data_IF_435643208317
#
_entry.id   IF_435643208317
#
_cell.length_a   1.000
_cell.length_b   1.000
_cell.length_c   1.000
_cell.angle_alpha   90.00
_cell.angle_beta   90.00
_cell.angle_gamma   90.00
#
_symmetry.space_group_name_H-M   'P 1'
#
loop_
_entity.id
_entity.type
_entity.pdbx_description
1 polymer ?
#
# COMPACT_ATOMS: atom_id res chain seq x y z
N UNK A 1 51.39 32.38 -82.31
CA UNK A 1 50.45 33.30 -81.46
C UNK A 1 49.85 32.01 -80.99
N UNK A 2 50.17 31.88 -80.01
CA UNK A 2 49.74 30.57 -78.92
C UNK A 2 48.72 30.78 -77.85
N UNK A 3 47.61 30.21 -77.65
CA UNK A 3 46.33 30.38 -76.63
C UNK A 3 46.91 29.50 -75.14
N UNK A 4 46.72 30.16 -74.42
CA UNK A 4 46.72 29.30 -73.19
C UNK A 4 45.62 28.87 -73.01
N UNK A 5 45.20 27.58 -72.68
CA UNK A 5 44.06 27.22 -72.29
C UNK A 5 43.77 27.03 -70.48
N UNK A 6 43.95 28.03 -69.92
CA UNK A 6 43.32 27.99 -68.25
C UNK A 6 42.47 26.32 -68.13
N UNK A 7 42.92 25.77 -67.31
CA UNK A 7 42.15 24.61 -66.06
C UNK A 7 41.83 25.31 -65.15
N UNK A 8 40.42 25.56 -65.11
CA UNK A 8 39.68 25.79 -63.97
C UNK A 8 39.39 24.37 -63.05
N UNK A 9 40.70 23.80 -61.85
CA UNK A 9 40.14 22.69 -61.18
C UNK A 9 39.35 23.38 -60.22
N UNK A 10 38.31 22.81 -60.42
CA UNK A 10 37.01 22.87 -59.29
C UNK A 10 37.19 22.07 -58.36
N UNK A 11 37.82 22.08 -57.00
CA UNK A 11 37.82 21.74 -55.79
C UNK A 11 36.59 20.82 -55.12
N UNK A 12 35.90 19.93 -55.60
CA UNK A 12 34.59 19.39 -54.64
C UNK A 12 35.56 19.08 -53.41
N UNK A 13 34.82 20.40 -52.54
CA UNK A 13 34.45 20.35 -50.59
C UNK A 13 33.66 19.25 -50.88
N UNK A 14 33.96 17.91 -50.30
CA UNK A 14 32.76 17.14 -49.57
C UNK A 14 32.69 17.19 -48.18
N UNK A 15 32.02 17.81 -48.09
CA UNK A 15 31.42 18.43 -46.75
C UNK A 15 31.05 16.97 -45.93
N UNK A 16 31.40 16.28 -45.69
CA UNK A 16 31.16 15.07 -44.73
C UNK A 16 30.65 15.55 -43.80
N UNK A 17 29.12 15.54 -43.65
CA UNK A 17 28.42 15.66 -42.73
C UNK A 17 27.93 13.91 -41.92
N UNK A 18 28.67 14.38 -40.77
CA UNK A 18 28.31 13.09 -39.49
C UNK A 18 27.38 13.81 -38.84
N UNK A 19 26.55 13.07 -39.07
CA UNK A 19 25.06 12.79 -38.33
C UNK A 19 25.26 11.79 -37.00
N UNK A 20 25.66 12.75 -36.29
CA UNK A 20 25.89 12.44 -34.64
C UNK A 20 24.43 11.44 -34.31
N UNK A 21 24.31 10.77 -34.45
CA UNK A 21 23.25 10.19 -34.05
C UNK A 21 23.52 10.01 -32.59
N UNK A 22 22.47 11.21 -32.11
CA UNK A 22 22.86 11.55 -30.47
C UNK A 22 22.06 10.06 -30.55
N UNK A 23 22.55 9.13 -30.07
CA UNK A 23 21.69 7.97 -28.95
C UNK A 23 20.30 8.80 -28.00
N UNK A 24 19.96 9.06 -27.93
CA UNK A 24 18.56 9.34 -26.70
C UNK A 24 19.36 8.63 -25.53
N UNK A 25 19.80 9.07 -24.64
CA UNK A 25 20.13 8.53 -23.42
C UNK A 25 18.82 8.42 -22.88
N UNK A 26 18.40 7.23 -22.98
CA UNK A 26 16.78 6.81 -22.35
C UNK A 26 17.35 6.68 -20.93
N UNK A 27 17.43 8.13 -20.30
CA UNK A 27 17.57 8.17 -18.82
C UNK A 27 16.01 7.30 -18.18
N UNK A 28 16.36 6.25 -17.60
CA UNK A 28 15.28 6.03 -16.72
C UNK A 28 14.37 6.40 -15.91
N UNK A 29 13.36 7.04 -16.37
CA UNK A 29 12.72 7.79 -15.37
C UNK A 29 10.88 6.49 -14.62
N UNK A 30 10.72 6.99 -13.48
CA UNK A 30 9.91 6.50 -12.78
C UNK A 30 8.88 7.95 -13.05
N UNK A 31 7.54 7.16 -13.35
CA UNK A 31 6.16 7.92 -13.23
C UNK A 31 5.66 7.51 -12.48
N UNK A 32 4.68 8.40 -11.76
CA UNK A 32 3.62 7.93 -10.58
C UNK A 32 2.31 8.42 -10.95
N UNK A 33 1.41 7.79 -11.25
CA UNK A 33 0.09 8.56 -11.49
C UNK A 33 -0.73 8.08 -10.15
N UNK A 34 -1.73 9.07 -9.66
CA UNK A 34 -3.04 8.57 -9.07
C UNK A 34 -4.10 9.19 -9.06
N UNK A 35 -5.16 8.78 -8.34
CA UNK A 35 -6.31 9.56 -7.78
C UNK A 35 -7.28 9.01 -6.35
N UNK A 36 -8.29 9.26 -5.84
CA UNK A 36 -8.93 9.75 -5.20
C UNK A 36 -9.79 9.29 -5.46
N UNK A 37 -10.68 8.26 -5.18
CA UNK A 37 -11.95 7.38 -4.72
C UNK A 37 -12.21 6.71 -3.47
N UNK A 38 -13.80 6.48 -3.60
CA UNK A 38 -14.65 5.65 -2.90
C UNK A 38 -13.87 4.08 -2.75
N UNK A 39 -13.67 3.74 -1.68
CA UNK A 39 -13.47 2.32 -1.93
C UNK A 39 -14.63 1.31 -2.00
N UNK A 40 -13.97 0.09 -3.06
CA UNK A 40 -15.28 -0.41 -4.17
C UNK A 40 -15.93 -1.40 -2.80
N UNK A 41 -15.32 -1.43 -1.15
CA UNK A 41 -15.65 -2.56 -0.43
C UNK A 41 -15.64 -1.55 0.62
N UNK A 42 -16.79 -1.38 1.18
CA UNK A 42 -17.09 -0.41 2.64
C UNK A 42 -16.70 0.83 2.07
N UNK A 43 -16.58 2.07 3.39
CA UNK A 43 -16.91 3.21 3.07
C UNK A 43 -15.33 3.82 3.62
N UNK A 44 -15.21 5.24 2.57
CA UNK A 44 -14.53 6.04 3.03
C UNK A 44 -12.79 6.31 1.66
N UNK A 45 -12.40 6.89 1.60
CA UNK A 45 -11.33 7.18 0.46
C UNK A 45 -10.06 6.72 0.33
N UNK A 46 -10.19 5.98 -1.01
CA UNK A 46 -8.99 5.27 -0.80
C UNK A 46 -8.29 5.75 -2.19
N UNK A 47 -6.47 6.26 -1.97
CA UNK A 47 -6.09 6.36 -2.90
C UNK A 47 -5.42 5.22 -3.88
N UNK A 48 -5.75 5.54 -5.28
CA UNK A 48 -5.33 4.55 -6.37
C UNK A 48 -3.69 5.09 -6.81
N UNK A 49 -3.15 4.46 -6.80
CA UNK A 49 -1.87 4.74 -8.00
C UNK A 49 -1.39 3.80 -9.18
N UNK A 50 -0.71 4.31 -10.16
CA UNK A 50 -0.18 3.55 -10.81
C UNK A 50 1.44 4.15 -11.41
N UNK A 51 2.24 2.80 -11.36
CA UNK A 51 3.75 3.64 -11.60
C UNK A 51 4.08 2.49 -12.44
N UNK A 52 4.63 3.65 -13.12
CA UNK A 52 5.74 3.30 -14.72
C UNK A 52 7.10 3.38 -14.81
N UNK A 53 7.12 3.11 -16.06
CA UNK A 53 9.03 3.44 -16.31
C UNK A 53 9.20 3.25 -17.53
N UNK A 54 9.84 3.97 -18.29
CA UNK A 54 10.21 3.78 -19.64
C UNK A 54 11.04 2.98 -19.91
N UNK A 55 11.79 2.48 -19.12
CA UNK A 55 12.93 1.45 -18.97
C UNK A 55 12.60 0.10 -17.97
N UNK A 56 12.61 -1.04 -18.30
CA UNK A 56 12.77 -1.92 -17.19
C UNK A 56 14.15 -2.82 -17.32
N UNK A 57 14.47 -3.74 -16.37
CA UNK A 57 13.89 -4.10 -15.44
C UNK A 57 14.51 -3.45 -14.33
N UNK A 58 13.81 -3.06 -13.19
CA UNK A 58 14.12 -2.19 -11.92
C UNK A 58 13.76 -3.76 -10.76
N UNK A 59 14.78 -3.18 -9.79
CA UNK A 59 14.73 -4.60 -8.92
C UNK A 59 13.31 -4.08 -8.07
N UNK A 60 13.67 -2.91 -7.32
CA UNK A 60 12.56 -2.25 -6.32
C UNK A 60 11.93 -0.57 -6.62
N UNK A 61 10.69 -0.46 -6.94
CA UNK A 61 10.23 0.89 -6.16
C UNK A 61 9.19 1.11 -5.08
N UNK A 62 9.54 1.87 -4.27
CA UNK A 62 8.77 2.28 -3.41
C UNK A 62 8.26 3.36 -3.50
N UNK A 63 6.93 3.36 -3.20
CA UNK A 63 5.63 4.17 -3.02
C UNK A 63 5.05 4.40 -1.35
N UNK A 64 5.45 5.78 -1.51
CA UNK A 64 4.83 6.60 -0.52
C UNK A 64 3.49 7.75 -0.64
N UNK A 65 2.60 7.61 0.17
CA UNK A 65 1.97 8.76 0.78
C UNK A 65 1.98 8.81 1.89
N UNK A 66 2.05 10.46 1.78
CA UNK A 66 2.66 11.51 2.79
C UNK A 66 3.74 11.23 3.63
N UNK A 67 4.46 10.61 2.80
CA UNK A 67 5.98 10.41 3.57
C UNK A 67 5.55 8.86 4.16
N UNK A 68 4.93 8.41 4.05
CA UNK A 68 4.70 7.31 4.36
C UNK A 68 4.65 5.52 3.43
N UNK A 69 5.99 5.12 3.61
CA UNK A 69 5.91 3.72 2.80
C UNK A 69 4.57 2.99 2.62
N UNK A 70 3.76 2.70 1.58
CA UNK A 70 2.53 1.48 1.14
C UNK A 70 2.97 1.10 0.61
N UNK A 71 3.62 0.79 -0.41
CA UNK A 71 4.28 -0.37 -0.98
C UNK A 71 5.22 -0.09 -1.71
N UNK A 72 5.44 -1.30 -2.28
CA UNK A 72 6.72 -2.16 -2.73
C UNK A 72 6.54 -2.05 -3.63
N UNK A 73 7.06 -2.74 -5.15
CA UNK A 73 6.54 -3.14 -6.81
C UNK A 73 7.83 -3.07 -6.95
N UNK A 74 8.21 -4.18 -7.99
CA UNK A 74 9.37 -4.50 -9.17
C UNK A 74 9.12 -4.61 -10.58
N UNK A 75 9.85 -4.00 -11.32
CA UNK A 75 9.58 -4.44 -12.63
C UNK A 75 10.25 -5.36 -13.18
N UNK A 76 9.62 -6.12 -14.51
CA UNK A 76 10.28 -7.26 -14.90
C UNK A 76 10.92 -6.97 -16.12
N UNK A 77 11.01 -7.76 -17.00
CA UNK A 77 11.14 -7.92 -18.63
C UNK A 77 9.87 -7.87 -19.12
N UNK A 78 9.13 -7.76 -18.55
CA UNK A 78 7.61 -8.21 -18.86
C UNK A 78 6.32 -7.52 -18.83
N UNK A 79 6.83 -6.51 -17.77
CA UNK A 79 6.11 -5.81 -16.93
C UNK A 79 7.18 -4.31 -16.80
N UNK A 80 6.33 -3.22 -17.22
CA UNK A 80 7.00 -2.00 -17.14
C UNK A 80 5.98 -0.77 -16.25
N UNK A 81 4.95 -2.02 -15.25
CA UNK A 81 3.92 -0.91 -14.99
C UNK A 81 3.45 -1.72 -13.45
N UNK A 82 3.45 -1.34 -12.27
CA UNK A 82 2.81 -2.00 -11.68
C UNK A 82 1.39 -0.94 -10.83
N UNK A 83 0.14 -1.17 -10.31
CA UNK A 83 -0.68 -0.42 -9.38
C UNK A 83 -0.93 -0.92 -8.56
N UNK A 84 -1.55 -0.44 -7.72
CA UNK A 84 -2.03 -0.49 -5.68
C UNK A 84 -2.99 0.67 -5.75
N UNK A 85 -4.26 0.08 -4.57
CA UNK A 85 -4.97 1.19 -3.58
C UNK A 85 -4.45 1.06 -2.53
N UNK A 86 -4.21 2.32 -1.90
CA UNK A 86 -4.00 2.18 -0.19
C UNK A 86 -5.39 3.00 0.35
N UNK A 87 -5.69 3.22 1.35
CA UNK A 87 -6.87 3.49 2.33
C UNK A 87 -5.83 5.02 2.44
N UNK A 88 -6.66 6.13 2.24
CA UNK A 88 -6.14 7.77 2.34
C UNK A 88 -5.89 7.83 3.88
N UNK A 89 -5.28 8.43 4.16
CA UNK A 89 -4.15 8.69 5.94
C UNK A 89 -5.72 9.29 7.00
N UNK A 90 -5.49 9.08 7.72
CA UNK A 90 -6.68 9.23 8.72
C UNK A 90 -6.82 10.67 8.84
N UNK A 91 -8.21 11.01 8.61
CA UNK A 91 -8.37 12.86 8.69
C UNK A 91 -8.76 13.30 7.61
N UNK A 92 -8.36 12.74 6.49
CA UNK A 92 -8.22 12.82 4.68
C UNK A 92 -9.54 13.24 4.18
N UNK A 93 -10.06 14.45 3.40
CA UNK A 93 -11.18 14.51 3.70
C UNK A 93 -11.60 14.78 2.15
N UNK A 94 -12.99 15.16 1.58
CA UNK A 94 -12.59 15.53 0.25
C UNK A 94 -12.97 17.70 0.08
N UNK A 95 -11.88 17.69 -0.60
CA UNK A 95 -11.26 19.07 -0.83
C UNK A 95 -9.24 18.96 -0.07
N UNK A 96 -9.07 17.81 0.51
CA UNK A 96 -7.83 17.68 0.77
C UNK A 96 -7.31 17.25 -0.57
N UNK A 97 -6.01 17.65 -0.37
CA UNK A 97 -4.62 16.72 -1.12
C UNK A 97 -3.76 15.84 -0.19
N UNK A 98 -3.37 15.27 -1.01
CA UNK A 98 -2.27 14.11 -0.54
C UNK A 98 -1.57 13.80 -1.64
N UNK A 99 0.33 13.94 -1.00
CA UNK A 99 1.41 13.65 -1.52
C UNK A 99 1.08 12.01 -2.14
N UNK A 100 1.72 11.52 -3.04
CA UNK A 100 1.83 10.29 -3.70
C UNK A 100 3.40 10.62 -4.36
N UNK A 101 4.65 9.59 -3.59
CA UNK A 101 5.71 9.71 -4.60
C UNK A 101 6.14 8.06 -4.93
N UNK A 102 6.74 7.80 -6.00
CA UNK A 102 7.49 6.46 -5.93
C UNK A 102 8.57 7.03 -6.26
N UNK A 103 9.26 5.89 -5.65
CA UNK A 103 11.01 6.01 -5.66
C UNK A 103 11.75 5.16 -5.91
N UNK A 104 12.70 5.29 -6.69
CA UNK A 104 13.45 4.22 -7.00
C UNK A 104 14.36 3.70 -6.57
N UNK A 105 14.78 2.36 -5.70
CA UNK A 105 15.69 1.74 -4.88
C UNK A 105 16.34 1.24 -5.48
N UNK A 106 17.83 1.09 -5.32
CA UNK A 106 18.87 0.35 -5.70
C UNK A 106 19.83 0.83 -6.63
N UNK A 107 20.89 0.37 -7.02
CA UNK A 107 21.27 0.88 -8.68
C UNK A 107 20.72 0.41 -9.72
N UNK A 108 20.18 1.55 -10.41
CA UNK A 108 19.45 1.48 -11.60
C UNK A 108 21.24 0.87 -12.72
N UNK A 109 20.88 -0.46 -13.56
CA UNK A 109 21.87 -1.31 -13.87
C UNK A 109 22.27 -0.50 -15.48
N UNK A 110 22.15 0.87 -15.67
CA UNK A 110 22.29 0.86 -17.24
C UNK A 110 23.15 2.58 -16.59
N UNK A 111 22.86 2.93 -15.35
CA UNK A 111 23.07 4.75 -15.51
C UNK A 111 24.63 4.66 -14.36
N UNK A 112 24.70 3.60 -13.77
CA UNK A 112 25.77 3.85 -12.43
C UNK A 112 25.17 5.11 -11.15
N UNK A 113 23.40 5.36 -11.55
CA UNK A 113 23.30 6.76 -10.58
C UNK A 113 23.09 5.97 -9.20
N UNK A 114 23.87 6.27 -8.48
CA UNK A 114 23.13 5.76 -6.90
C UNK A 114 22.31 7.45 -6.71
N UNK A 115 21.29 6.64 -5.95
CA UNK A 115 20.28 7.78 -5.57
C UNK A 115 18.52 7.59 -6.70
N UNK A 116 18.03 6.63 -7.17
CA UNK A 116 16.80 6.70 -7.95
C UNK A 116 16.11 7.86 -8.37
N UNK A 117 15.91 8.24 -9.58
CA UNK A 117 14.70 8.64 -9.36
C UNK A 117 13.72 8.36 -8.91
N UNK A 118 13.08 9.66 -8.29
CA UNK A 118 11.66 9.91 -8.00
C UNK A 118 10.77 10.58 -8.66
N UNK A 119 9.21 10.48 -8.42
CA UNK A 119 8.22 10.91 -9.40
C UNK A 119 7.28 11.25 -8.12
N UNK A 120 6.90 12.56 -7.71
CA UNK A 120 5.92 13.06 -7.27
C UNK A 120 4.86 13.73 -7.68
N UNK A 121 3.35 13.24 -7.31
CA UNK A 121 2.67 13.98 -7.74
C UNK A 121 1.62 14.71 -6.41
N UNK A 122 0.67 15.50 -6.41
CA UNK A 122 -0.33 15.94 -5.69
C UNK A 122 -1.58 15.57 -6.36
N UNK A 123 -2.48 14.57 -5.24
CA UNK A 123 -3.77 14.15 -5.62
C UNK A 123 -4.87 14.66 -4.69
N UNK A 124 -5.68 15.59 -5.66
CA UNK A 124 -6.51 15.96 -4.98
C UNK A 124 -7.89 15.48 -4.74
N UNK A 125 -8.49 15.10 -3.40
CA UNK A 125 -9.23 14.66 -3.10
C UNK A 125 -10.68 15.18 -3.89
N UNK A 126 -11.08 14.75 -4.49
CA UNK A 126 -12.57 15.66 -5.36
C UNK A 126 -13.24 15.87 -4.09
N UNK A 127 -13.80 17.47 -4.12
CA UNK A 127 -14.51 18.02 -3.31
C UNK A 127 -15.76 17.82 -3.42
N UNK A 128 -16.15 16.91 -4.28
CA UNK A 128 -17.41 16.16 -4.72
C UNK A 128 -17.27 14.80 -4.29
N UNK A 129 -16.17 14.23 -4.02
CA UNK A 129 -16.34 12.86 -3.66
C UNK A 129 -17.14 12.76 -2.40
N UNK A 130 -18.68 11.49 -2.18
CA UNK A 130 -19.24 11.39 -1.13
C UNK A 130 -18.97 10.04 -0.89
N UNK A 131 -18.04 9.74 -0.01
CA UNK A 131 -17.94 8.09 0.16
C UNK A 131 -18.72 7.72 1.34
N UNK A 132 -19.20 7.16 1.62
CA UNK A 132 -20.15 6.58 2.58
C UNK A 132 -19.62 6.73 3.97
N UNK A 133 -19.95 7.74 4.42
CA UNK A 133 -19.39 8.46 5.75
C UNK A 133 -19.09 7.29 7.00
N UNK A 134 -17.76 6.97 7.31
CA UNK A 134 -18.13 6.14 8.89
C UNK A 134 -17.22 7.13 9.34
N UNK A 135 -18.20 8.04 10.32
CA UNK A 135 -17.55 8.58 11.57
C UNK A 135 -16.35 8.01 11.89
N UNK A 136 -15.03 8.74 12.34
CA UNK A 136 -13.88 8.55 12.49
C UNK A 136 -14.23 8.44 14.41
N UNK A 137 -13.34 7.41 14.60
CA UNK A 137 -13.71 6.84 16.11
C UNK A 137 -14.72 6.08 16.62
N UNK A 138 -16.11 5.52 16.26
CA UNK A 138 -17.21 4.80 16.72
C UNK A 138 -16.71 3.36 16.71
N UNK A 139 -17.04 2.71 17.63
CA UNK A 139 -16.50 0.89 17.91
C UNK A 139 -15.62 0.73 17.97
N UNK A 140 -15.85 -0.75 18.58
CA UNK A 140 -14.45 -1.33 18.54
C UNK A 140 -14.62 -2.77 18.19
N UNK A 141 -14.13 -3.59 18.23
CA UNK A 141 -13.98 -4.90 17.82
C UNK A 141 -12.99 -5.92 18.97
N UNK A 142 -13.75 -6.87 19.62
CA UNK A 142 -13.47 -7.31 20.02
C UNK A 142 -13.25 -8.93 20.18
N UNK A 143 -12.47 -9.99 20.76
CA UNK A 143 -12.25 -11.38 20.34
C UNK A 143 -11.38 -11.94 20.38
N UNK A 144 -11.84 -13.25 19.51
CA UNK A 144 -10.44 -14.01 18.74
C UNK A 144 -10.50 -15.10 18.16
N UNK A 145 -9.89 -15.41 17.90
CA UNK A 145 -10.24 -16.73 17.09
C UNK A 145 -8.81 -17.84 16.42
N UNK A 146 -9.47 -18.81 15.75
CA UNK A 146 -8.44 -19.64 15.10
C UNK A 146 -8.92 -19.81 13.47
N UNK A 147 -7.71 -19.34 12.64
CA UNK A 147 -7.74 -19.54 11.05
C UNK A 147 -6.52 -20.67 10.63
N UNK A 148 -6.87 -21.33 9.64
CA UNK A 148 -5.94 -22.00 9.24
C UNK A 148 -5.51 -21.64 7.99
N UNK A 149 -4.49 -21.17 7.34
CA UNK A 149 -3.72 -20.84 6.29
C UNK A 149 -2.70 -21.94 5.69
N UNK A 150 -2.76 -22.22 4.48
CA UNK A 150 -2.22 -23.25 3.83
C UNK A 150 -0.77 -23.01 3.72
N UNK A 151 -0.21 -21.94 4.19
CA UNK A 151 0.75 -22.05 4.29
C UNK A 151 1.58 -22.05 5.86
N UNK A 152 0.50 -21.88 6.18
CA UNK A 152 0.66 -21.80 7.88
C UNK A 152 0.01 -22.51 8.92
N UNK A 153 0.28 -23.56 9.49
CA UNK A 153 -0.62 -24.78 10.15
C UNK A 153 -1.76 -24.11 11.10
N UNK A 154 -1.43 -23.36 12.10
CA UNK A 154 -2.51 -22.56 12.19
C UNK A 154 -2.40 -21.14 13.03
N UNK A 155 -3.17 -20.25 13.10
CA UNK A 155 -2.78 -19.19 13.31
C UNK A 155 -4.10 -18.70 14.63
N UNK A 156 -3.77 -18.39 15.49
CA UNK A 156 -4.32 -17.87 16.50
C UNK A 156 -4.29 -16.25 16.69
N UNK A 157 -5.53 -15.65 17.26
CA UNK A 157 -5.21 -13.81 17.77
C UNK A 157 -6.46 -14.09 19.05
N UNK A 158 -5.87 -12.53 19.58
CA UNK A 158 -6.82 -12.03 20.74
C UNK A 158 -6.74 -10.83 20.19
N UNK A 159 -8.07 -10.03 20.34
CA UNK A 159 -7.71 -8.37 19.98
C UNK A 159 -8.81 -7.93 20.76
N UNK A 160 -8.65 -6.42 21.28
CA UNK A 160 -9.51 -5.68 21.45
C UNK A 160 -9.38 -4.51 20.92
N UNK A 161 -9.48 -3.89 19.87
CA UNK A 161 -9.46 -2.65 18.56
C UNK A 161 -10.09 -1.45 18.69
N UNK A 162 -9.95 -0.59 18.47
CA UNK A 162 -11.22 1.15 18.88
C UNK A 162 -10.82 0.93 17.49
N UNK A 163 -12.18 1.98 16.90
CA UNK A 163 -11.59 2.48 15.91
C UNK A 163 -11.03 3.78 16.52
N UNK A 164 -10.63 4.45 17.14
CA UNK A 164 -10.50 5.73 17.99
C UNK A 164 -9.08 5.32 18.13
N UNK A 165 -8.03 5.64 17.71
CA UNK A 165 -6.15 5.37 18.40
C UNK A 165 -5.96 5.99 19.11
N UNK A 166 -6.54 7.06 19.57
CA UNK A 166 -5.99 7.35 20.88
C UNK A 166 -6.63 6.36 22.04
N UNK A 167 -7.27 5.60 22.01
CA UNK A 167 -7.61 4.52 23.33
C UNK A 167 -6.56 3.23 23.23
N UNK A 168 -6.57 2.33 24.08
CA UNK A 168 -6.13 1.49 24.29
C UNK A 168 -6.64 0.39 23.16
N UNK A 169 -5.28 -0.01 22.81
CA UNK A 169 -5.67 -0.77 21.31
C UNK A 169 -4.70 -1.91 21.94
N UNK A 170 -5.20 -3.13 21.32
CA UNK A 170 -4.50 -4.96 21.69
C UNK A 170 -4.70 -5.69 20.82
N UNK A 171 -3.38 -5.94 20.07
CA UNK A 171 -3.97 -7.41 18.74
C UNK A 171 -2.19 -8.05 19.33
N UNK A 172 -3.08 -9.86 19.58
CA UNK A 172 -2.11 -10.65 19.58
C UNK A 172 -2.16 -12.02 18.68
N UNK A 173 -1.00 -11.95 18.21
CA UNK A 173 -1.42 -13.12 17.15
C UNK A 173 0.28 -14.01 17.33
N UNK A 174 -0.49 -15.69 17.22
CA UNK A 174 0.35 -16.31 17.72
C UNK A 174 0.17 -17.88 16.67
N UNK A 175 1.11 -17.99 15.85
CA UNK A 175 1.23 -19.07 15.15
C UNK A 175 2.72 -20.08 15.00
N UNK A 176 2.36 -21.42 14.08
CA UNK A 176 3.54 -22.09 13.74
C UNK A 176 3.73 -22.69 15.28
N UNK A 177 5.12 -22.78 15.36
CA UNK A 177 5.90 -23.62 16.30
C UNK A 177 6.33 -22.14 17.52
N UNK A 178 5.40 -21.46 18.08
CA UNK A 178 5.90 -20.68 19.13
C UNK A 178 6.44 -19.52 18.74
N UNK A 179 5.81 -18.70 17.37
CA UNK A 179 5.86 -17.89 16.79
C UNK A 179 4.74 -16.38 17.30
N UNK A 180 5.15 -15.57 17.31
CA UNK A 180 4.33 -14.31 18.23
C UNK A 180 4.22 -13.14 17.90
N UNK A 181 3.60 -12.21 17.39
CA UNK A 181 3.18 -11.16 17.29
C UNK A 181 2.17 -10.09 18.01
N UNK A 182 3.02 -8.93 18.92
CA UNK A 182 2.45 -8.64 19.74
C UNK A 182 2.13 -6.85 19.09
N UNK A 183 0.72 -6.28 19.22
CA UNK A 183 1.02 -5.06 18.68
C UNK A 183 1.17 -3.78 19.45
N UNK A 184 2.02 -3.11 19.65
CA UNK A 184 2.78 -2.19 20.89
C UNK A 184 1.84 -0.74 20.56
N UNK A 185 1.19 -0.38 19.15
CA UNK A 185 1.15 0.73 18.69
C UNK A 185 -0.05 0.60 17.39
N UNK A 186 -1.13 1.12 17.62
CA UNK A 186 -2.47 1.20 16.52
C UNK A 186 -1.79 2.17 16.03
N UNK A 187 -1.56 2.22 14.84
CA UNK A 187 -0.66 3.79 14.23
C UNK A 187 -2.00 4.12 12.83
N UNK A 188 -2.86 3.29 12.33
CA UNK A 188 -4.16 3.82 11.18
C UNK A 188 -5.35 3.16 11.52
N UNK A 189 -6.60 3.25 11.40
CA UNK A 189 -7.43 2.82 11.60
C UNK A 189 -8.50 3.28 10.04
N UNK A 190 -9.28 2.51 10.07
CA UNK A 190 -10.73 2.48 9.02
C UNK A 190 -11.74 1.63 9.56
N UNK A 191 -12.76 1.95 10.06
CA UNK A 191 -13.91 1.45 10.08
C UNK A 191 -14.80 1.67 9.69
N UNK A 192 -15.59 0.96 9.09
CA UNK A 192 -16.85 0.96 7.92
C UNK A 192 -18.16 -0.04 8.52
N UNK A 193 -19.09 0.33 8.02
CA UNK A 193 -20.54 -0.59 7.91
C UNK A 193 -20.40 -1.09 6.61
N UNK A 194 -20.61 -2.42 5.81
CA UNK A 194 -21.09 -2.82 4.74
C UNK A 194 -21.93 -3.36 4.66
N UNK A 195 -23.35 -2.30 3.57
CA UNK A 195 -24.94 -2.53 3.95
C UNK A 195 -25.43 -4.02 3.23
N UNK A 196 -24.16 -5.11 3.53
CA UNK A 196 -25.07 -6.31 2.94
C UNK A 196 -24.63 -7.14 3.99
N UNK A 197 -23.84 -6.82 4.84
CA UNK A 197 -23.69 -7.61 6.26
C UNK A 197 -25.08 -7.02 7.30
N UNK A 198 -25.81 -8.38 7.72
CA UNK A 198 -27.10 -7.78 8.17
C UNK A 198 -26.26 -8.29 9.92
N UNK A 199 -25.96 -7.74 10.19
CA UNK A 199 -25.28 -7.73 12.08
C UNK A 199 -26.64 -8.14 12.66
N UNK A 200 -26.29 -9.13 13.76
CA UNK A 200 -27.09 -9.20 14.51
C UNK A 200 -26.79 -8.87 16.18
N UNK A 201 -27.72 -8.50 16.83
CA UNK A 201 -27.54 -8.28 18.02
C UNK A 201 -26.26 -8.94 18.77
N UNK A 202 -24.80 -7.80 19.60
CA UNK A 202 -25.33 -6.21 19.33
C UNK A 202 -24.97 -5.77 18.43
N UNK A 203 -26.09 -5.09 17.79
CA UNK A 203 -25.30 -4.20 16.44
C UNK A 203 -24.29 -3.06 16.96
N UNK A 204 -23.98 -2.65 16.12
CA UNK A 204 -22.69 -1.58 16.06
C UNK A 204 -23.01 -0.99 15.02
N UNK A 205 -22.17 0.38 15.03
CA UNK A 205 -22.51 1.48 13.98
C UNK A 205 -21.27 0.63 12.80
N UNK A 206 -20.21 -0.35 12.66
CA UNK A 206 -19.29 -0.29 11.80
C UNK A 206 -19.38 -2.51 12.36
N UNK A 207 -19.08 -2.81 10.76
CA UNK A 207 -18.83 -4.04 11.02
C UNK A 207 -17.22 -4.58 10.49
N UNK A 208 -16.50 -3.35 10.24
CA UNK A 208 -15.28 -4.18 9.01
C UNK A 208 -14.27 -3.04 10.16
N UNK A 209 -13.00 -3.56 10.14
CA UNK A 209 -11.96 -2.51 10.44
C UNK A 209 -10.94 -2.79 9.56
N UNK A 210 -10.36 -2.13 8.89
CA UNK A 210 -9.07 -1.98 8.44
C UNK A 210 -7.87 -1.30 9.14
N UNK A 211 -6.53 -1.85 9.63
CA UNK A 211 -5.79 -1.22 10.82
C UNK A 211 -4.53 -1.22 9.92
N UNK A 212 -3.54 -0.67 10.29
CA UNK A 212 -2.01 -0.49 10.83
C UNK A 212 -1.71 -0.41 11.92
N UNK A 213 -0.69 -1.72 12.82
CA UNK A 213 -0.02 -0.66 13.89
C UNK A 213 1.40 -1.45 13.62
N UNK A 214 2.14 -0.87 14.81
CA UNK A 214 3.88 -1.40 15.18
C UNK A 214 3.47 -2.22 16.10
N UNK A 215 4.61 -2.89 16.22
CA UNK A 215 5.18 -4.42 17.18
C UNK A 215 5.68 -5.00 17.12
N UNK A 216 6.17 -5.88 17.74
CA UNK A 216 6.82 -6.72 18.28
C UNK A 216 6.89 -8.06 17.61
N UNK A 217 7.58 -8.72 16.79
CA UNK A 217 7.99 -10.41 16.42
C UNK A 217 8.87 -10.82 16.91
N UNK A 218 8.56 -12.21 17.90
CA UNK A 218 9.25 -12.72 19.27
C UNK A 218 9.84 -11.66 19.79
N UNK A 219 9.45 -10.88 20.40
CA UNK A 219 9.97 -9.96 21.26
C UNK A 219 11.07 -9.05 20.44
N UNK A 220 10.85 -9.15 19.33
CA UNK A 220 12.08 -8.02 18.15
C UNK A 220 11.19 -6.74 17.91
N UNK A 221 11.30 -5.61 18.36
CA UNK A 221 10.66 -4.41 17.45
C UNK A 221 10.82 -4.12 16.18
N UNK A 222 10.04 -3.48 15.58
CA UNK A 222 10.43 -3.16 13.93
C UNK A 222 10.03 -4.10 13.45
N UNK A 223 8.27 -4.58 13.32
CA UNK A 223 7.27 -5.00 12.76
C UNK A 223 6.32 -4.74 12.47
N UNK A 224 5.32 -4.36 11.15
CA UNK A 224 4.79 -3.56 11.05
C UNK A 224 3.35 -5.10 11.14
N UNK A 225 2.22 -4.76 11.74
CA UNK A 225 0.69 -5.31 10.99
C UNK A 225 0.22 -4.83 10.31
N UNK A 226 -0.31 -5.63 9.02
CA UNK A 226 -1.48 -4.93 8.09
C UNK A 226 -2.53 -5.96 9.05
N UNK A 227 -3.49 -5.32 9.20
CA UNK A 227 -5.06 -6.24 9.31
C UNK A 227 -6.42 -5.82 8.92
N UNK A 228 -7.20 -6.98 8.21
CA UNK A 228 -8.65 -6.95 8.42
C UNK A 228 -9.68 -7.39 9.33
N UNK A 229 -10.57 -6.90 9.76
CA UNK A 229 -11.96 -7.82 10.63
C UNK A 229 -13.10 -7.19 10.24
N UNK A 230 -13.53 -8.52 10.02
CA UNK A 230 -15.11 -8.32 9.54
C UNK A 230 -15.70 -9.32 10.88
N UNK A 231 -16.44 -8.64 11.40
CA UNK A 231 -18.01 -9.43 11.77
C UNK A 231 -18.97 -9.24 11.37
N UNK A 232 -19.26 -10.47 10.90
CA UNK A 232 -21.07 -10.77 10.01
C UNK A 232 -22.09 -11.42 10.56
N UNK A 233 -21.43 -11.27 11.82
CA UNK A 233 -22.53 -11.45 13.42
C UNK A 233 -22.45 -12.41 13.57
N UNK A 234 -23.40 -12.96 15.04
CA UNK A 234 -23.46 -14.12 15.52
C UNK A 234 -23.71 -15.23 14.95
N UNK A 235 -23.30 -16.43 15.26
CA UNK A 235 -22.24 -17.11 15.94
C UNK A 235 -20.62 -17.23 15.37
N UNK A 236 -20.05 -16.50 14.93
CA UNK A 236 -18.65 -15.89 14.17
C UNK A 236 -18.46 -16.65 13.24
N UNK A 237 -19.52 -17.53 12.41
CA UNK A 237 -19.01 -18.78 11.60
C UNK A 237 -18.72 -17.74 9.89
N UNK A 238 -19.05 -16.69 10.19
CA UNK A 238 -18.86 -16.18 8.56
C UNK A 238 -17.79 -14.46 8.88
N UNK A 239 -17.38 -14.56 10.56
CA UNK A 239 -16.59 -13.87 10.58
C UNK A 239 -15.31 -13.90 9.64
N UNK A 240 -14.67 -12.78 9.40
CA UNK A 240 -13.16 -12.83 8.49
C UNK A 240 -11.98 -12.07 8.97
N UNK A 241 -10.86 -12.56 8.71
CA UNK A 241 -9.76 -11.53 8.97
C UNK A 241 -8.70 -11.89 7.63
N UNK A 242 -8.38 -10.83 7.74
CA UNK A 242 -6.67 -10.97 7.06
C UNK A 242 -5.53 -10.56 7.87
N UNK A 243 -4.30 -10.99 8.18
CA UNK A 243 -3.05 -10.28 8.63
C UNK A 243 -2.26 -10.58 7.52
N UNK A 244 -1.55 -9.60 7.71
CA UNK A 244 0.30 -9.51 7.28
C UNK A 244 1.31 -8.46 8.06
N UNK A 245 2.20 -9.19 8.40
CA UNK A 245 3.16 -9.03 9.15
C UNK A 245 4.44 -9.22 8.69
N UNK A 246 4.97 -8.01 8.39
CA UNK A 246 6.65 -7.72 7.92
C UNK A 246 7.53 -6.74 8.51
N UNK A 247 8.50 -7.07 8.39
CA UNK A 247 9.63 -5.77 9.13
C UNK A 247 9.63 -4.21 8.30
N UNK A 248 9.61 -3.05 9.46
CA UNK A 248 8.81 -2.28 9.11
C UNK A 248 10.31 -1.73 7.95
N UNK A 249 11.46 -1.85 8.12
CA UNK A 249 12.58 -1.71 6.83
C UNK A 249 13.03 -2.41 6.31
N UNK A 250 12.02 -3.39 6.00
CA UNK A 250 12.02 -4.21 4.99
C UNK A 250 10.67 -4.79 4.45
N UNK A 251 9.36 -4.43 3.80
CA UNK A 251 8.52 -4.46 3.42
C UNK A 251 8.35 -6.08 2.78
N UNK A 252 9.16 -6.04 2.09
CA UNK A 252 9.74 -7.44 1.36
C UNK A 252 9.31 -8.71 2.37
N UNK A 253 10.12 -8.28 3.65
CA UNK A 253 10.65 -9.42 4.61
C UNK A 253 9.09 -9.83 5.01
N UNK A 254 8.48 -10.26 4.85
CA UNK A 254 6.86 -11.15 5.34
C UNK A 254 7.42 -12.17 6.15
N UNK A 255 6.66 -12.32 7.68
CA UNK A 255 6.98 -13.19 8.72
C UNK A 255 5.25 -13.88 8.90
N UNK A 256 4.63 -13.35 8.51
CA UNK A 256 3.06 -13.90 8.24
C UNK A 256 2.21 -13.06 7.18
N UNK A 257 1.07 -13.95 6.70
CA UNK A 257 0.73 -13.51 5.32
C UNK A 257 -0.69 -14.40 5.09
N UNK A 258 -1.71 -13.91 5.90
CA UNK A 258 -2.92 -14.87 5.85
C UNK A 258 -3.56 -14.10 4.91
N UNK A 259 -4.31 -14.55 4.03
CA UNK A 259 -5.51 -13.71 3.20
C UNK A 259 -6.72 -13.35 3.51
N UNK A 260 -7.66 -12.88 3.46
CA UNK A 260 -8.88 -12.82 3.81
C UNK A 260 -9.83 -14.03 3.56
N UNK A 261 -10.10 -14.66 5.14
CA UNK A 261 -10.70 -15.44 5.07
C UNK A 261 -11.76 -15.66 6.64
N UNK A 262 -12.40 -17.33 6.35
CA UNK A 262 -13.31 -17.12 8.10
C UNK A 262 -12.64 -17.83 8.62
N UNK A 263 -12.88 -17.50 10.04
CA UNK A 263 -12.78 -17.98 11.30
C UNK A 263 -12.92 -19.78 10.68
N UNK A 264 -12.28 -20.67 11.50
CA UNK A 264 -12.23 -21.80 11.62
C UNK A 264 -12.85 -22.00 12.90
N UNK A 265 -12.75 -21.57 13.73
CA UNK A 265 -13.17 -21.15 15.23
C UNK A 265 -12.82 -19.57 16.14
N UNK A 266 -13.92 -19.43 16.78
CA UNK A 266 -13.61 -18.70 18.02
C UNK A 266 -14.96 -17.21 17.17
N UNK A 267 -14.60 -16.00 17.71
CA UNK A 267 -16.04 -14.65 17.20
C UNK A 267 -14.97 -13.59 17.69
N UNK A 268 -15.36 -12.71 16.35
CA UNK A 268 -15.46 -11.42 16.02
C UNK A 268 -16.54 -10.59 16.79
N UNK A 269 -16.66 -9.44 17.49
CA UNK A 269 -17.63 -8.93 17.72
C UNK A 269 -16.83 -7.07 18.01
N UNK A 270 -18.10 -6.31 16.95
CA UNK A 270 -18.21 -5.17 16.89
C UNK A 270 -18.52 -4.51 18.07
N UNK A 271 -18.55 -3.28 18.41
CA UNK A 271 -19.37 -2.48 19.14
C UNK A 271 -19.52 -1.26 19.71
N UNK A 272 -20.49 -0.88 20.08
CA UNK A 272 -20.28 0.75 20.44
C UNK A 272 -19.50 1.18 21.40
N UNK A 273 -18.03 1.90 20.92
CA UNK A 273 -17.34 2.55 22.17
C UNK A 273 -18.05 2.54 23.30
N UNK A 274 -17.72 1.84 24.42
CA UNK A 274 -18.11 2.41 26.06
C UNK A 274 -18.17 3.84 26.67
N UNK A 275 -18.75 4.32 26.65
CA UNK A 275 -17.89 5.46 27.56
C UNK A 275 -17.33 6.05 28.97
N UNK A 276 -15.99 5.87 28.58
CA UNK A 276 -15.31 5.66 29.68
C UNK A 276 -15.96 6.99 30.65
N UNK A 277 -16.08 6.06 31.99
CA UNK A 277 -16.39 6.34 33.30
C UNK A 277 -15.27 7.13 34.13
#
# INVERSE_FOLDING_TARGET
MARLKSLVLVGLLSLAVQVVTASSAFAHHVFITGDAACATTGSGIVINYVVSTDSGPNPRIDVYLNNNLVASGAFTTTSSQFSGSVPAPSGIVPGDTVTLRAVAVGTWTFDNFPGGQDSTIEVLVDPSLSCGTTAPGVGRFTGGGKQVDVGVAKVTRGLTIHCDLKLSNNLEINWGVGENFHMTQHTAARCSDDPNIDQRPPAAPVDTIEGVGIGRYNNQDGYTVLFTIVDAGEPGREDQMAIRIYETANPSHVVLNVPLAYLTAGNLQAHYDQPHK
#
